data_IF_509089984667
#
_entry.id   IF_509089984667
#
_cell.length_a   1.000
_cell.length_b   1.000
_cell.length_c   1.000
_cell.angle_alpha   90.00
_cell.angle_beta   90.00
_cell.angle_gamma   90.00
#
_symmetry.space_group_name_H-M   'P 1'
#
loop_
_entity.id
_entity.type
_entity.pdbx_description
1 polymer ?
#
# COMPACT_ATOMS: atom_id res chain seq x y z
N UNK A 1 -2.49 12.74 -20.64
CA UNK A 1 -3.03 11.45 -20.62
C UNK A 1 -2.36 10.54 -19.96
N UNK A 2 -1.74 10.08 -19.20
CA UNK A 2 -1.08 9.13 -18.16
C UNK A 2 -1.35 9.34 -16.68
N UNK A 3 -2.03 10.40 -16.22
CA UNK A 3 -2.58 10.53 -14.98
C UNK A 3 -4.00 10.26 -15.36
N UNK A 4 -4.86 10.57 -16.59
CA UNK A 4 -6.35 9.81 -16.09
C UNK A 4 -5.80 8.16 -16.06
N UNK A 5 -5.18 7.68 -16.92
CA UNK A 5 -4.35 6.31 -16.26
C UNK A 5 -4.17 6.02 -15.08
N UNK A 6 -3.68 6.44 -14.44
CA UNK A 6 -2.80 6.47 -12.95
C UNK A 6 -4.37 6.63 -12.36
N UNK A 7 -5.09 7.58 -12.44
CA UNK A 7 -6.51 8.50 -11.37
C UNK A 7 -7.43 6.81 -12.10
N UNK A 8 -7.37 6.14 -12.72
CA UNK A 8 -8.08 5.20 -12.69
C UNK A 8 -7.64 3.67 -11.94
N UNK A 9 -6.32 3.50 -12.45
CA UNK A 9 -5.67 2.35 -11.87
C UNK A 9 -5.88 3.20 -10.75
N UNK A 10 -5.69 3.98 -9.92
CA UNK A 10 -5.83 3.90 -8.44
C UNK A 10 -7.11 3.89 -7.80
N UNK A 11 -8.21 3.97 -8.49
CA UNK A 11 -9.03 4.09 -8.04
C UNK A 11 -9.58 2.43 -8.34
N UNK A 12 -9.35 1.40 -9.02
CA UNK A 12 -9.46 0.01 -9.26
C UNK A 12 -8.25 -0.38 -7.96
N UNK A 13 -7.38 -0.02 -7.65
CA UNK A 13 -6.87 -0.24 -6.48
C UNK A 13 -7.07 -0.31 -4.89
N UNK A 14 -7.89 1.16 -4.96
CA UNK A 14 -9.16 1.41 -3.76
C UNK A 14 -10.26 0.47 -3.29
N UNK A 15 -10.55 -0.15 -4.28
CA UNK A 15 -11.84 -1.08 -5.17
C UNK A 15 -11.19 -2.57 -3.83
N UNK A 16 -9.94 -2.52 -5.14
CA UNK A 16 -9.47 -4.18 -4.61
C UNK A 16 -9.01 -4.06 -3.42
N UNK A 17 -8.50 -2.77 -2.27
CA UNK A 17 -8.33 -2.88 -0.90
C UNK A 17 -9.47 -2.94 -0.11
N UNK A 18 -10.75 -2.26 -0.65
CA UNK A 18 -11.62 -2.37 -0.22
C UNK A 18 -12.78 -3.67 -0.36
N UNK A 19 -12.55 -4.47 -1.37
CA UNK A 19 -12.71 -5.84 -1.17
C UNK A 19 -12.10 -6.31 -0.18
N UNK A 20 -10.73 -6.75 -0.30
CA UNK A 20 -9.95 -7.41 0.50
C UNK A 20 -10.58 -7.55 1.76
N UNK A 21 -10.50 -5.71 2.35
CA UNK A 21 -10.73 -5.59 3.70
C UNK A 21 -12.35 -6.71 3.89
N UNK A 22 -13.02 -6.40 2.92
CA UNK A 22 -14.41 -6.84 3.69
C UNK A 22 -13.99 -8.37 3.23
N UNK A 23 -13.18 -9.46 2.70
CA UNK A 23 -13.22 -10.70 2.91
C UNK A 23 -12.20 -11.14 3.84
N UNK A 24 -11.15 -10.22 4.36
CA UNK A 24 -10.23 -10.67 5.28
C UNK A 24 -11.52 -10.07 6.99
N UNK A 25 -12.11 -8.62 6.98
CA UNK A 25 -12.96 -9.32 7.54
C UNK A 25 -14.03 -10.16 7.99
N UNK A 26 -14.33 -10.84 7.40
CA UNK A 26 -15.94 -11.58 7.42
C UNK A 26 -15.10 -13.10 7.66
N UNK A 27 -13.54 -13.57 7.19
CA UNK A 27 -13.22 -14.45 7.46
C UNK A 27 -12.48 -14.44 8.78
N UNK A 28 -11.84 -13.41 9.46
CA UNK A 28 -11.42 -13.33 11.06
C UNK A 28 -12.19 -13.78 12.31
N UNK A 29 -11.44 -14.47 13.25
CA UNK A 29 -11.70 -14.86 14.43
C UNK A 29 -12.34 -13.43 15.32
N UNK A 30 -12.97 -13.48 16.28
CA UNK A 30 -13.45 -12.16 17.71
C UNK A 30 -12.38 -11.60 17.63
N UNK A 31 -11.18 -12.33 17.96
CA UNK A 31 -9.39 -11.89 18.52
C UNK A 31 -8.51 -11.87 17.15
N UNK A 32 -7.73 -10.88 16.86
CA UNK A 32 -6.66 -11.01 15.73
C UNK A 32 -5.65 -10.64 16.67
N UNK A 33 -4.49 -11.39 16.08
CA UNK A 33 -3.24 -11.98 16.59
C UNK A 33 -2.41 -11.03 15.72
N UNK A 34 -1.49 -9.68 16.12
CA UNK A 34 -0.38 -9.28 15.33
C UNK A 34 0.81 -10.21 14.81
N UNK A 35 1.02 -9.96 16.45
CA UNK A 35 2.39 -10.62 16.99
C UNK A 35 2.48 -11.32 18.34
N UNK A 36 3.22 -12.40 17.89
CA UNK A 36 3.28 -13.76 19.19
C UNK A 36 4.78 -14.03 19.13
N UNK A 37 5.43 -13.18 20.06
CA UNK A 37 6.61 -13.55 20.62
C UNK A 37 6.57 -13.48 22.26
N UNK A 38 6.84 -14.81 22.81
CA UNK A 38 7.02 -15.00 23.71
C UNK A 38 5.49 -14.91 24.66
N UNK A 39 5.86 -14.01 26.01
CA UNK A 39 4.77 -14.07 26.60
C UNK A 39 3.94 -12.76 26.37
N UNK A 40 4.86 -11.92 25.77
CA UNK A 40 3.49 -10.51 25.27
C UNK A 40 2.55 -11.00 24.24
N UNK A 41 1.54 -11.09 23.69
CA UNK A 41 0.54 -11.45 22.44
C UNK A 41 0.17 -9.82 22.34
N UNK A 42 0.30 -9.62 21.17
CA UNK A 42 -0.38 -8.17 21.18
C UNK A 42 -1.63 -8.86 20.25
N UNK A 43 -2.85 -8.63 20.69
CA UNK A 43 -4.24 -8.73 19.95
C UNK A 43 -5.05 -7.78 20.06
N UNK A 44 -5.94 -8.15 19.23
CA UNK A 44 -6.74 -6.85 18.80
C UNK A 44 -8.41 -7.01 18.72
N UNK A 45 -9.46 -6.70 18.59
CA UNK A 45 -10.59 -7.04 18.73
C UNK A 45 -10.44 -6.83 16.58
N UNK A 46 -11.21 -8.08 16.30
CA UNK A 46 -11.72 -7.86 15.05
C UNK A 46 -12.01 -6.44 14.17
N UNK A 47 -13.00 -5.71 14.71
CA UNK A 47 -13.44 -4.79 15.01
C UNK A 47 -12.57 -3.80 14.81
N UNK A 48 -11.19 -3.36 15.26
CA UNK A 48 -10.90 -2.82 16.06
C UNK A 48 -9.63 -2.66 15.21
N UNK A 49 -9.36 -3.87 14.43
CA UNK A 49 -8.28 -4.55 13.83
C UNK A 49 -8.70 -3.61 12.34
N UNK A 50 -10.12 -3.77 12.24
CA UNK A 50 -10.53 -3.93 10.63
C UNK A 50 -10.35 -1.91 10.60
N UNK A 51 -11.57 -0.95 11.79
CA UNK A 51 -11.16 0.12 11.70
C UNK A 51 -10.10 0.63 11.74
N UNK A 52 -9.14 0.41 12.78
CA UNK A 52 -7.56 0.85 12.36
C UNK A 52 -7.17 0.84 10.56
N UNK A 53 -7.37 -0.67 10.22
CA UNK A 53 -6.72 -0.28 8.39
C UNK A 53 -7.65 0.41 7.59
N UNK A 54 -8.78 0.61 8.27
CA UNK A 54 -10.14 1.62 7.16
C UNK A 54 -9.52 3.07 7.43
N UNK A 55 -9.11 3.74 8.42
CA UNK A 55 -8.78 5.18 8.91
C UNK A 55 -7.56 5.30 8.04
N UNK A 56 -6.84 3.68 8.28
CA UNK A 56 -5.25 3.98 7.29
C UNK A 56 -5.46 4.40 5.71
N UNK A 57 -6.32 2.92 5.57
CA UNK A 57 -6.63 3.31 3.84
C UNK A 57 -7.12 4.55 3.33
N UNK A 58 -8.13 5.25 4.77
CA UNK A 58 -8.65 6.25 4.35
C UNK A 58 -7.73 7.93 3.88
N UNK A 59 -6.63 7.75 5.44
CA UNK A 59 -5.71 8.98 5.24
C UNK A 59 -5.06 8.66 4.12
N UNK A 60 -4.39 7.25 3.57
CA UNK A 60 -3.63 7.02 2.80
C UNK A 60 -4.18 8.03 1.33
N UNK A 61 -5.17 6.99 0.93
CA UNK A 61 -6.06 7.58 -0.70
C UNK A 61 -6.46 8.88 -0.16
N UNK A 62 -6.77 9.71 0.73
CA UNK A 62 -7.30 10.95 0.64
C UNK A 62 -5.80 11.78 0.28
N UNK A 63 -4.83 11.63 0.75
CA UNK A 63 -3.69 12.13 0.30
C UNK A 63 -3.72 12.42 -0.89
N UNK A 64 -4.15 11.96 -2.46
CA UNK A 64 -4.10 12.16 -3.52
C UNK A 64 -4.63 13.11 -3.81
N UNK A 65 -5.74 14.17 -2.93
CA UNK A 65 -6.46 15.34 -3.35
C UNK A 65 -6.03 16.73 -2.76
N UNK A 66 -4.86 16.33 -1.39
CA UNK A 66 -4.13 17.18 -1.01
C UNK A 66 -2.98 17.32 -2.02
N UNK A 67 -2.29 16.37 -2.34
CA UNK A 67 -1.36 16.25 -3.70
C UNK A 67 -1.86 17.55 -4.76
N UNK A 68 -3.04 16.98 -5.05
CA UNK A 68 -3.80 17.59 -5.92
C UNK A 68 -3.60 19.31 -5.84
N UNK A 69 -4.22 19.72 -4.85
CA UNK A 69 -3.83 20.91 -4.17
C UNK A 69 -2.94 21.91 -3.86
N UNK A 70 -1.48 21.15 -3.35
CA UNK A 70 -0.35 21.71 -3.34
C UNK A 70 0.52 21.83 -4.87
N UNK A 71 0.01 21.30 -6.10
CA UNK A 71 0.59 20.78 -7.18
C UNK A 71 -0.29 20.55 -8.59
N UNK A 72 -1.03 21.78 -8.72
CA UNK A 72 -2.10 22.07 -9.82
C UNK A 72 -1.79 21.58 -10.72
N UNK A 73 -0.70 22.40 -11.26
CA UNK A 73 0.19 22.71 -12.20
C UNK A 73 1.08 21.31 -12.27
N UNK A 74 1.66 20.75 -11.52
CA UNK A 74 2.64 19.70 -12.21
C UNK A 74 1.64 18.19 -12.22
N UNK A 75 1.53 17.84 -13.47
CA UNK A 75 0.79 16.68 -13.90
C UNK A 75 1.90 15.62 -13.74
N UNK A 76 2.90 15.54 -14.08
CA UNK A 76 3.95 14.54 -13.78
C UNK A 76 4.06 14.09 -12.69
N UNK A 77 4.24 15.15 -11.38
CA UNK A 77 4.43 14.96 -10.10
C UNK A 77 2.87 13.99 -9.77
N UNK A 78 2.25 14.39 -9.98
CA UNK A 78 0.46 13.47 -9.77
C UNK A 78 0.46 12.21 -10.25
N UNK A 79 1.07 12.41 -10.97
CA UNK A 79 1.15 11.09 -11.94
C UNK A 79 1.64 9.78 -10.97
N UNK A 80 3.34 10.54 -11.07
CA UNK A 80 3.89 9.59 -9.87
C UNK A 80 3.17 9.52 -8.51
N UNK A 81 2.61 10.14 -7.75
CA UNK A 81 2.06 10.45 -6.62
C UNK A 81 0.75 9.21 -6.37
N UNK A 82 -0.25 9.25 -7.52
CA UNK A 82 -1.07 8.40 -7.67
C UNK A 82 -0.56 6.92 -7.98
N UNK A 83 1.10 6.73 -8.55
CA UNK A 83 0.98 5.67 -8.85
C UNK A 83 1.90 4.70 -6.88
N UNK A 84 2.25 5.94 -6.25
CA UNK A 84 2.70 5.34 -4.77
C UNK A 84 1.72 5.13 -4.26
N UNK A 85 0.66 5.71 -4.32
CA UNK A 85 -0.83 5.09 -3.58
C UNK A 85 -1.34 3.82 -3.78
N UNK A 86 -1.12 3.81 -5.34
CA UNK A 86 -1.44 2.12 -6.14
C UNK A 86 -0.53 1.24 -5.08
N UNK A 87 0.83 1.47 -5.23
CA UNK A 87 1.79 0.29 -4.94
C UNK A 87 1.38 0.40 -2.79
N UNK A 88 1.59 1.55 -2.16
CA UNK A 88 0.45 1.33 -1.30
C UNK A 88 -0.39 0.46 -0.43
N UNK A 89 -1.64 0.75 -1.75
CA UNK A 89 -2.85 -0.03 -1.69
C UNK A 89 -2.49 -1.69 -1.91
N UNK A 90 -1.76 -2.11 -2.63
CA UNK A 90 -1.30 -3.27 -2.95
C UNK A 90 -0.81 -4.10 -1.92
N UNK A 91 0.12 -2.87 -1.05
CA UNK A 91 0.72 -3.72 -0.11
C UNK A 91 0.15 -3.81 1.15
N UNK A 92 -1.39 -3.10 1.37
CA UNK A 92 -1.88 -3.05 2.55
C UNK A 92 -2.89 -4.55 2.06
N UNK A 93 -3.33 -4.48 0.47
CA UNK A 93 -3.68 -5.87 0.60
C UNK A 93 -2.81 -7.01 1.10
N UNK A 94 -1.77 -7.29 0.30
CA UNK A 94 -0.96 -8.18 0.79
C UNK A 94 -0.79 -8.26 2.19
N UNK A 95 -0.87 -7.20 3.37
CA UNK A 95 -0.66 -7.38 4.43
C UNK A 95 -1.42 -7.72 5.40
N UNK A 96 -2.78 -7.58 4.61
CA UNK A 96 -4.33 -8.18 4.83
C UNK A 96 -4.38 -9.39 4.94
N UNK A 97 -3.89 -9.90 3.71
CA UNK A 97 -4.41 -11.81 3.44
C UNK A 97 -3.17 -11.95 4.15
N UNK A 98 -2.23 -11.54 4.45
CA UNK A 98 -0.94 -12.51 5.34
C UNK A 98 -1.40 -12.20 6.69
N UNK A 99 -2.08 -11.39 7.21
CA UNK A 99 -2.23 -11.32 8.96
C UNK A 99 -3.79 -12.28 9.04
N UNK A 100 -4.51 -12.31 7.90
CA UNK A 100 -5.92 -13.45 7.96
C UNK A 100 -5.13 -14.84 7.68
N UNK A 101 -4.11 -15.18 7.09
CA UNK A 101 -3.78 -16.07 6.57
C UNK A 101 -2.91 -17.16 8.56
N UNK A 102 -1.88 -15.47 8.99
CA UNK A 102 -1.84 -16.07 10.26
C UNK A 102 -3.23 -16.71 11.55
N UNK A 103 -4.03 -15.63 10.89
CA UNK A 103 -5.22 -15.98 12.02
C UNK A 103 -5.88 -17.15 12.14
N UNK A 104 -5.61 -17.63 10.57
CA UNK A 104 -6.62 -18.59 9.90
C UNK A 104 -7.20 -20.38 10.56
N UNK A 105 -6.18 -20.86 11.42
CA UNK A 105 -6.59 -21.91 12.26
C UNK A 105 -5.71 -22.59 11.05
N UNK A 106 -5.34 -23.16 9.74
CA UNK A 106 -4.52 -23.36 8.86
C UNK A 106 -3.12 -23.85 9.33
N UNK A 107 -2.61 -24.19 8.77
CA UNK A 107 -1.31 -24.67 8.65
C UNK A 107 -0.59 -23.87 7.22
N UNK A 108 -0.17 -22.87 7.31
CA UNK A 108 0.34 -22.65 6.09
C UNK A 108 1.93 -22.70 6.00
N UNK A 109 2.45 -23.22 5.13
CA UNK A 109 4.13 -23.06 5.13
C UNK A 109 4.66 -21.52 4.89
N UNK A 110 5.14 -20.95 5.61
CA UNK A 110 5.39 -19.52 5.36
C UNK A 110 7.34 -19.53 4.94
N UNK A 111 7.56 -20.64 4.13
CA UNK A 111 8.70 -20.73 3.99
C UNK A 111 9.72 -19.37 3.05
N UNK A 112 8.33 -18.80 1.96
CA UNK A 112 8.32 -18.06 0.94
C UNK A 112 7.90 -16.38 1.26
N UNK A 113 7.05 -16.55 2.44
CA UNK A 113 6.23 -14.94 2.76
C UNK A 113 7.32 -14.47 2.73
N UNK A 114 8.54 -14.08 3.22
CA UNK A 114 9.88 -13.41 3.20
C UNK A 114 9.33 -12.43 1.99
N UNK A 115 9.15 -13.07 0.41
CA UNK A 115 9.91 -12.72 -1.19
C UNK A 115 8.19 -11.66 -0.89
N UNK A 116 7.02 -12.49 -0.25
CA UNK A 116 5.98 -11.65 -0.43
C UNK A 116 5.60 -10.07 -0.03
N UNK A 117 6.51 -9.90 1.48
CA UNK A 117 6.40 -8.80 2.09
C UNK A 117 7.60 -8.10 1.60
N UNK A 118 8.83 -8.60 1.62
CA UNK A 118 9.89 -7.98 1.06
C UNK A 118 9.66 -6.97 -0.25
N UNK A 119 9.34 -7.83 -0.83
CA UNK A 119 8.68 -7.75 -2.78
C UNK A 119 7.85 -6.90 -2.63
N UNK A 120 6.84 -6.50 -1.53
CA UNK A 120 5.70 -5.57 -1.65
C UNK A 120 6.33 -4.41 -0.98
N UNK A 121 6.99 -4.33 -0.05
CA UNK A 121 7.77 -3.26 0.35
C UNK A 121 8.72 -2.72 -0.30
N UNK A 122 9.50 -3.55 -1.16
CA UNK A 122 10.58 -3.13 -1.81
C UNK A 122 10.04 -2.08 -3.58
N UNK A 123 8.99 -2.72 -3.43
CA UNK A 123 7.97 -1.99 -4.99
C UNK A 123 7.13 -1.00 -4.06
N UNK A 124 7.00 -0.27 -2.79
CA UNK A 124 6.81 0.55 -2.66
C UNK A 124 8.17 1.85 -2.27
N UNK A 125 9.40 1.03 -1.85
CA UNK A 125 10.25 1.61 -1.85
C UNK A 125 10.92 2.39 -2.85
N UNK A 126 11.44 1.14 -4.32
CA UNK A 126 11.36 1.70 -5.22
C UNK A 126 10.58 2.73 -5.90
N UNK A 127 9.51 2.52 -6.04
CA UNK A 127 8.16 3.47 -6.57
C UNK A 127 8.62 5.19 -5.20
N UNK A 128 8.77 5.69 -4.36
CA UNK A 128 9.07 6.47 -3.85
C UNK A 128 9.86 7.09 -4.21
N UNK A 129 11.35 6.51 -4.68
CA UNK A 129 12.63 6.60 -5.13
C UNK A 129 12.24 7.19 -6.25
N UNK A 130 11.54 6.48 -7.51
CA UNK A 130 11.92 6.30 -8.55
C UNK A 130 11.67 7.80 -9.03
N UNK A 131 10.93 9.02 -8.47
CA UNK A 131 10.48 10.47 -8.72
C UNK A 131 12.15 11.55 -8.56
N UNK A 132 12.61 11.39 -7.46
CA UNK A 132 13.84 12.07 -7.14
C UNK A 132 15.19 11.84 -7.88
N UNK A 133 15.23 10.16 -8.27
CA UNK A 133 15.98 9.63 -9.70
C UNK A 133 15.73 10.31 -10.67
N UNK A 134 14.53 10.02 -11.41
CA UNK A 134 13.99 10.93 -12.68
C UNK A 134 14.62 12.04 -12.20
N UNK A 135 14.42 12.94 -11.59
CA UNK A 135 14.89 14.29 -11.86
C UNK A 135 16.55 14.87 -11.72
N UNK A 136 17.14 13.71 -11.19
CA UNK A 136 18.45 13.89 -11.00
C UNK A 136 19.00 13.37 -12.40
N UNK A 137 18.29 12.43 -12.38
CA UNK A 137 19.12 11.91 -13.99
C UNK A 137 18.67 12.96 -15.32
N UNK A 138 17.21 13.33 -15.35
CA UNK A 138 17.21 14.43 -16.31
C UNK A 138 18.17 15.64 -16.41
N UNK A 139 17.83 16.10 -15.23
CA UNK A 139 19.00 17.29 -15.09
C UNK A 139 20.87 17.23 -15.44
N UNK A 140 21.29 15.65 -15.18
CA UNK A 140 22.31 15.53 -15.52
C UNK A 140 22.41 15.28 -17.39
N UNK A 141 21.59 14.94 -18.18
CA UNK A 141 21.83 14.37 -19.52
C UNK A 141 20.94 16.12 -20.28
N UNK A 142 20.67 16.84 -19.34
CA UNK A 142 20.07 18.02 -20.34
C UNK A 142 21.56 18.87 -20.25
N UNK A 143 22.49 18.97 -18.81
CA UNK A 143 23.94 19.36 -19.16
C UNK A 143 24.90 18.64 -20.35
N UNK A 144 24.82 17.90 -20.85
CA UNK A 144 25.31 16.98 -21.75
C UNK A 144 25.51 17.53 -23.02
N UNK A 145 24.27 18.21 -23.51
CA UNK A 145 24.14 18.78 -24.85
C UNK A 145 24.20 20.31 -25.07
N UNK A 146 24.97 21.16 -24.21
CA UNK A 146 25.37 22.71 -24.41
C UNK A 146 26.74 22.24 -24.29
#
# INVERSE_FOLDING_TARGET
MILKVFKSIWFVSLLGLLTAMMLVYASLGEVVVIQQNGLDQVALSRESFFYIVLILSVVVNMTVYLIKLFYLKNEDFRSWYHGLVITINLFLVVSLFLINAFNSGERFDFSRIAFVIYGSVGLVVAWAIAWPVIKVFRRFSTKSTV
#
